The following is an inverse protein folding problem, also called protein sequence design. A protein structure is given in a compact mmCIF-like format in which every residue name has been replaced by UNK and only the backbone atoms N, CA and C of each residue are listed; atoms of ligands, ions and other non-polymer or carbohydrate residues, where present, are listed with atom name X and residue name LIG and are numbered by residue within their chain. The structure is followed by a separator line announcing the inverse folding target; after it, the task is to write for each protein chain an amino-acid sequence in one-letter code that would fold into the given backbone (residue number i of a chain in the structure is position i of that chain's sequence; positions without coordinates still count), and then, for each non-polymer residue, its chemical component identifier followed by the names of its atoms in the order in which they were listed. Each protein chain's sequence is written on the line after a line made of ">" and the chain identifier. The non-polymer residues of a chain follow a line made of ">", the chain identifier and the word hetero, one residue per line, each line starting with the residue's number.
data_IF_883307795074
#
_entry.id   IF_883307795074
#
_cell.length_a   1.000
_cell.length_b   1.000
_cell.length_c   1.000
_cell.angle_alpha   90.00
_cell.angle_beta   90.00
_cell.angle_gamma   90.00
#
_symmetry.space_group_name_H-M   'P 1'
#
loop_
_entity.id
_entity.type
_entity.pdbx_description
1 polymer ?
#
# COMPACT_ATOMS: atom_id res chain seq x y z
N UNK A 1 43.80 39.66 -19.60
CA UNK A 1 43.50 37.86 -20.41
C UNK A 1 45.04 37.62 -19.80
N UNK A 2 44.68 36.08 -19.68
CA UNK A 2 46.01 35.23 -19.07
C UNK A 2 45.89 34.70 -17.84
N UNK A 3 45.40 33.66 -17.06
CA UNK A 3 45.76 32.84 -16.45
C UNK A 3 46.20 32.19 -15.37
N UNK A 4 45.76 31.68 -14.09
CA UNK A 4 46.31 31.05 -13.30
C UNK A 4 45.61 29.80 -12.88
N UNK A 5 45.59 28.88 -12.68
CA UNK A 5 46.47 27.71 -12.61
C UNK A 5 46.21 27.17 -10.94
N UNK A 6 45.88 25.61 -11.32
CA UNK A 6 46.06 24.39 -10.16
C UNK A 6 45.14 24.94 -8.61
N UNK A 7 44.07 24.24 -8.32
CA UNK A 7 44.06 23.45 -6.68
C UNK A 7 43.98 22.06 -6.62
N UNK A 8 45.14 21.67 -5.93
CA UNK A 8 45.45 20.38 -5.73
C UNK A 8 45.08 19.97 -4.33
N UNK A 9 44.83 18.92 -3.71
CA UNK A 9 44.81 18.44 -2.50
C UNK A 9 43.34 17.06 -2.45
N UNK A 10 43.67 15.89 -2.60
CA UNK A 10 42.90 14.95 -2.04
C UNK A 10 43.57 15.22 -0.80
N UNK A 11 42.74 14.66 0.29
CA UNK A 11 42.50 14.02 1.77
C UNK A 11 41.77 13.47 1.99
N UNK A 12 41.54 12.47 2.34
CA UNK A 12 40.50 11.43 3.13
C UNK A 12 41.08 11.37 4.11
N UNK A 13 40.20 11.48 5.17
CA UNK A 13 40.29 10.76 6.66
C UNK A 13 38.63 9.65 7.26
N UNK A 14 39.39 8.77 6.69
CA UNK A 14 38.34 7.97 7.58
C UNK A 14 38.48 7.80 8.88
N UNK A 15 37.31 8.14 10.43
CA UNK A 15 37.42 8.10 11.11
C UNK A 15 36.35 7.92 11.99
N UNK A 16 35.75 6.25 12.32
CA UNK A 16 35.02 6.30 13.27
C UNK A 16 35.61 6.41 14.42
N UNK A 17 34.22 7.23 15.23
CA UNK A 17 34.17 7.61 16.35
C UNK A 17 32.72 7.19 17.25
N UNK A 18 32.71 5.62 18.15
CA UNK A 18 31.58 5.46 18.70
C UNK A 18 32.28 6.46 20.28
N UNK A 19 31.05 6.80 20.59
CA UNK A 19 31.05 7.18 22.10
C UNK A 19 29.78 6.76 22.82
N UNK A 20 30.42 5.87 23.71
CA UNK A 20 29.83 5.48 25.23
C UNK A 20 29.92 6.53 26.07
N UNK A 21 29.26 7.32 26.78
CA UNK A 21 28.95 7.83 27.76
C UNK A 21 28.36 9.07 28.26
N UNK A 22 26.83 9.00 28.94
CA UNK A 22 26.83 9.72 30.62
C UNK A 22 26.33 11.01 29.95
N UNK A 23 25.28 11.65 30.39
CA UNK A 23 24.41 12.50 30.82
C UNK A 23 24.88 13.81 31.25
N UNK A 24 23.87 15.06 30.72
CA UNK A 24 23.98 16.10 31.33
C UNK A 24 22.80 17.23 30.02
N UNK A 25 21.39 16.93 30.19
CA UNK A 25 20.46 17.71 30.23
C UNK A 25 19.85 18.62 31.15
N UNK A 26 20.05 19.29 31.58
CA UNK A 26 19.61 20.52 32.57
C UNK A 26 18.26 20.57 32.86
N UNK A 27 17.36 20.77 33.33
CA UNK A 27 16.16 21.48 33.64
C UNK A 27 14.82 20.23 33.33
N UNK A 28 14.59 19.62 33.39
CA UNK A 28 12.85 19.45 34.39
C UNK A 28 12.08 19.47 33.41
N UNK A 29 12.41 18.99 32.20
CA UNK A 29 11.02 18.99 31.04
C UNK A 29 11.00 17.37 30.46
N UNK A 30 9.90 16.27 30.79
CA UNK A 30 9.80 15.38 30.61
C UNK A 30 9.22 15.74 29.27
N UNK A 31 9.78 14.86 27.94
CA UNK A 31 9.80 14.43 26.86
C UNK A 31 8.87 13.56 27.14
N UNK A 32 7.59 13.59 27.10
CA UNK A 32 6.46 12.57 26.92
C UNK A 32 6.83 12.03 25.38
N UNK A 33 7.09 10.53 25.36
CA UNK A 33 6.98 9.93 24.41
C UNK A 33 5.49 10.03 23.78
N UNK A 34 4.77 11.50 23.19
CA UNK A 34 3.26 11.21 22.64
C UNK A 34 3.38 11.18 21.06
N UNK A 35 4.49 9.85 20.56
CA UNK A 35 3.75 9.62 19.17
C UNK A 35 3.08 7.81 19.99
N UNK A 36 1.91 8.06 20.44
CA UNK A 36 0.74 7.33 20.25
C UNK A 36 0.26 7.16 18.91
N UNK A 37 0.73 6.34 18.46
CA UNK A 37 0.07 6.27 17.13
C UNK A 37 -1.43 5.56 17.50
N UNK A 38 -2.32 6.25 17.68
CA UNK A 38 -3.72 6.05 17.67
C UNK A 38 -4.35 6.76 17.06
N UNK A 39 -4.78 6.70 15.69
CA UNK A 39 -5.84 6.63 14.63
C UNK A 39 -5.28 5.91 13.00
N UNK A 40 -6.62 5.81 12.53
CA UNK A 40 -6.46 4.54 11.56
C UNK A 40 -6.63 5.78 10.05
N UNK A 41 -5.15 6.04 9.91
CA UNK A 41 -4.92 6.79 9.19
C UNK A 41 -4.42 6.04 7.81
N UNK A 42 -5.67 6.06 6.84
CA UNK A 42 -5.29 5.55 5.65
C UNK A 42 -4.05 5.46 4.93
N UNK A 43 -2.79 5.13 4.76
CA UNK A 43 -1.12 4.85 4.37
C UNK A 43 -1.72 5.33 3.04
N UNK A 44 -1.74 6.42 2.50
CA UNK A 44 -2.00 6.14 0.43
C UNK A 44 -0.74 5.64 0.22
N UNK A 45 -0.37 4.31 -0.10
CA UNK A 45 0.95 3.54 -0.85
C UNK A 45 1.06 4.20 -1.88
N UNK A 46 2.42 4.23 -2.18
CA UNK A 46 2.80 5.47 -3.00
C UNK A 46 3.21 4.56 -4.45
N UNK A 47 3.28 2.81 -4.17
CA UNK A 47 3.65 2.16 -4.51
C UNK A 47 2.83 0.75 -4.40
N UNK A 48 1.94 -0.22 -4.86
CA UNK A 48 1.75 -1.39 -4.67
C UNK A 48 2.38 -2.36 -5.05
N UNK A 49 2.76 -3.42 -4.81
CA UNK A 49 3.56 -4.62 -4.87
C UNK A 49 2.52 -5.91 -5.68
N UNK A 50 3.31 -6.76 -6.14
CA UNK A 50 2.27 -8.25 -6.42
C UNK A 50 1.95 -8.86 -5.17
N UNK A 51 0.83 -9.25 -5.19
CA UNK A 51 0.49 -9.57 -3.61
C UNK A 51 -0.74 -9.61 -3.25
N UNK A 52 -1.16 -10.49 -2.06
CA UNK A 52 -2.44 -10.73 -1.47
C UNK A 52 -3.00 -9.04 -0.64
N UNK A 53 -3.90 -8.96 -1.07
CA UNK A 53 -4.67 -7.45 -0.49
C UNK A 53 -5.83 -7.50 -0.16
N UNK A 54 -6.72 -6.68 1.08
CA UNK A 54 -8.02 -6.59 1.55
C UNK A 54 -8.35 -5.05 1.41
N UNK A 55 -9.00 -4.59 0.39
CA UNK A 55 -8.97 -3.12 0.00
C UNK A 55 -10.18 -3.01 0.42
N UNK A 56 -9.85 -1.62 1.55
CA UNK A 56 -10.39 -1.18 2.62
C UNK A 56 -11.69 0.21 1.53
N UNK A 57 -12.43 0.50 2.09
CA UNK A 57 -13.09 1.58 1.60
C UNK A 57 -12.80 2.69 2.84
N UNK A 58 -12.04 3.79 2.50
CA UNK A 58 -11.52 4.71 3.53
C UNK A 58 -13.01 5.37 4.04
N UNK A 59 -14.32 5.49 3.35
CA UNK A 59 -15.58 6.37 3.45
C UNK A 59 -16.45 5.54 4.53
N UNK A 60 -16.24 4.23 4.16
CA UNK A 60 -17.12 2.85 5.37
C UNK A 60 -16.26 2.27 6.42
N UNK A 61 -14.95 2.11 5.97
CA UNK A 61 -14.11 1.17 6.74
C UNK A 61 -14.78 -0.13 6.35
N UNK A 62 -15.90 -0.60 5.06
CA UNK A 62 -16.12 -1.83 4.87
C UNK A 62 -15.15 -2.47 4.09
N UNK A 63 -14.76 -3.77 3.43
CA UNK A 63 -13.99 -4.11 2.89
C UNK A 63 -14.49 -4.82 1.20
N UNK A 64 -13.56 -5.23 -0.05
CA UNK A 64 -14.17 -5.51 -1.13
C UNK A 64 -14.78 -6.78 -0.85
N UNK A 65 -15.84 -6.94 -1.62
CA UNK A 65 -16.41 -8.60 -0.79
C UNK A 65 -17.02 -9.16 -1.91
N UNK A 66 -16.55 -10.60 -2.31
CA UNK A 66 -17.90 -11.61 -3.64
C UNK A 66 -18.53 -11.85 -2.71
N UNK A 67 -20.25 -11.63 -2.63
CA UNK A 67 -20.99 -11.93 -1.40
C UNK A 67 -21.35 -13.60 -1.34
N UNK A 68 -21.55 -14.03 -0.39
CA UNK A 68 -21.43 -15.41 0.25
C UNK A 68 -20.52 -15.93 -0.29
N UNK A 69 -19.15 -15.52 -0.57
CA UNK A 69 -18.04 -16.71 -0.82
C UNK A 69 -18.09 -17.24 -2.42
N UNK A 70 -19.74 -16.84 -3.04
CA UNK A 70 -19.61 -17.31 -4.52
C UNK A 70 -18.42 -17.77 -4.91
N UNK A 71 -18.68 -18.91 -6.12
CA UNK A 71 -17.30 -18.93 -7.58
C UNK A 71 -18.39 -18.78 -8.51
N UNK A 72 -19.57 -18.24 -9.11
CA UNK A 72 -20.06 -18.38 -9.51
C UNK A 72 -19.81 -17.19 -10.90
N UNK A 73 -19.53 -17.20 -12.13
CA UNK A 73 -19.37 -15.81 -13.30
C UNK A 73 -20.51 -15.50 -12.88
N UNK A 74 -20.57 -14.26 -12.75
CA UNK A 74 -21.78 -12.58 -13.11
C UNK A 74 -21.66 -12.18 -12.11
N UNK A 75 -21.40 -12.99 -10.24
CA UNK A 75 -21.54 -12.84 -9.11
C UNK A 75 -21.12 -11.08 -8.99
N UNK A 76 -22.20 -10.27 -9.03
CA UNK A 76 -21.74 -8.80 -8.34
C UNK A 76 -21.23 -8.80 -7.19
N UNK A 77 -20.05 -7.55 -7.72
CA UNK A 77 -19.03 -7.69 -6.27
C UNK A 77 -19.78 -6.32 -5.52
N UNK A 78 -19.81 -6.18 -3.52
CA UNK A 78 -20.50 -5.27 -3.14
C UNK A 78 -19.05 -5.28 -2.18
N UNK A 79 -19.68 -4.31 -1.19
CA UNK A 79 -18.58 -3.52 -0.19
C UNK A 79 -19.24 -4.06 1.05
N UNK A 80 -18.93 -5.66 1.90
CA UNK A 80 -19.33 -5.52 3.40
C UNK A 80 -18.67 -5.64 4.46
N UNK A 81 -19.06 -6.30 5.63
CA UNK A 81 -18.15 -5.84 7.11
C UNK A 81 -17.12 -6.68 6.67
N UNK A 82 -15.80 -6.15 6.93
CA UNK A 82 -14.57 -6.87 7.16
C UNK A 82 -14.43 -7.93 8.04
N UNK A 83 -14.75 -9.39 7.42
CA UNK A 83 -14.74 -10.78 8.21
C UNK A 83 -13.18 -11.57 7.93
N UNK A 84 -12.45 -10.71 7.35
CA UNK A 84 -10.70 -11.78 7.22
C UNK A 84 -11.22 -13.25 6.18
N UNK A 85 -12.16 -13.08 5.42
CA UNK A 85 -12.53 -14.39 4.96
C UNK A 85 -11.83 -14.44 3.73
N UNK A 86 -11.54 -15.62 2.44
CA UNK A 86 -11.05 -15.27 1.44
C UNK A 86 -11.98 -14.95 0.28
N UNK A 87 -12.87 -14.75 0.74
CA UNK A 87 -14.05 -13.50 0.09
C UNK A 87 -13.70 -11.93 -0.47
N UNK A 88 -12.69 -11.58 0.52
CA UNK A 88 -12.40 -10.18 0.84
C UNK A 88 -10.89 -10.30 0.42
N UNK A 89 -10.13 -11.17 0.63
CA UNK A 89 -9.13 -11.22 -0.34
C UNK A 89 -8.68 -11.62 -1.37
N UNK A 90 -8.13 -10.44 -2.21
CA UNK A 90 -7.59 -9.89 -3.09
C UNK A 90 -6.22 -10.22 -4.32
N UNK A 91 -5.83 -10.86 -4.77
CA UNK A 91 -4.30 -11.21 -5.56
C UNK A 91 -4.15 -10.10 -6.46
N UNK A 92 -3.35 -9.02 -6.71
CA UNK A 92 -3.36 -7.85 -7.26
C UNK A 92 -2.04 -8.04 -7.81
N UNK A 93 -1.62 -7.98 -9.32
CA UNK A 93 -1.03 -8.64 -10.05
C UNK A 93 -0.57 -7.62 -11.52
N UNK A 94 0.96 -7.51 -11.48
CA UNK A 94 0.77 -6.07 -12.73
C UNK A 94 0.81 -6.96 -14.18
N UNK A 95 0.43 -6.32 -15.29
CA UNK A 95 0.53 -6.99 -16.70
C UNK A 95 1.67 -6.42 -17.17
N UNK A 96 1.70 -7.23 -18.63
CA UNK A 96 3.17 -6.96 -19.26
C UNK A 96 2.75 -5.62 -19.94
N UNK A 97 1.40 -4.52 -20.16
CA UNK A 97 0.77 -3.51 -20.80
C UNK A 97 0.29 -2.87 -20.02
N UNK A 98 1.26 -2.62 -18.29
CA UNK A 98 1.21 -1.45 -17.77
C UNK A 98 -0.12 -1.57 -17.19
N UNK A 99 -1.45 -2.37 -16.89
CA UNK A 99 -2.35 -2.62 -16.27
C UNK A 99 -2.15 -3.35 -14.92
N UNK A 100 -2.96 -3.63 -14.16
CA UNK A 100 -3.05 -4.72 -12.81
C UNK A 100 -4.47 -5.92 -13.32
N UNK A 101 -3.88 -7.03 -12.90
CA UNK A 101 -5.00 -8.19 -12.68
C UNK A 101 -5.54 -8.00 -10.97
N UNK A 102 -6.95 -7.97 -10.65
CA UNK A 102 -7.41 -7.73 -9.19
C UNK A 102 -8.09 -9.03 -9.62
N UNK A 103 -7.54 -10.52 -8.75
CA UNK A 103 -8.17 -11.82 -8.57
C UNK A 103 -8.77 -11.91 -7.19
N UNK A 104 -10.02 -12.43 -7.25
CA UNK A 104 -10.56 -13.33 -5.86
C UNK A 104 -9.64 -13.95 -5.37
N UNK A 105 -9.22 -14.05 -4.19
CA UNK A 105 -8.14 -15.68 -3.47
C UNK A 105 -9.08 -16.47 -3.41
N UNK A 106 -10.64 -16.68 -3.06
CA UNK A 106 -11.41 -17.75 -3.11
C UNK A 106 -11.80 -18.27 -4.18
N UNK A 107 -12.48 -17.27 -5.32
CA UNK A 107 -12.89 -17.92 -6.41
C UNK A 107 -11.94 -17.99 -7.33
N UNK A 108 -10.37 -17.67 -8.05
CA UNK A 108 -9.54 -17.49 -8.66
C UNK A 108 -10.38 -17.16 -10.24
N UNK A 109 -11.27 -15.68 -9.73
CA UNK A 109 -11.96 -15.41 -10.71
C UNK A 109 -11.59 -13.30 -10.23
N UNK A 110 -11.21 -12.92 -11.60
CA UNK A 110 -11.19 -11.75 -11.83
C UNK A 110 -12.36 -10.40 -11.81
N UNK A 111 -12.14 -9.27 -10.66
CA UNK A 111 -12.91 -8.11 -10.82
C UNK A 111 -13.26 -8.04 -12.72
N UNK A 112 -14.69 -7.79 -12.57
CA UNK A 112 -14.61 -7.85 -14.44
C UNK A 112 -16.02 -6.51 -14.79
N UNK A 113 -15.68 -5.82 -15.81
CA UNK A 113 -16.52 -4.87 -15.97
C UNK A 113 -17.74 -5.67 -16.80
N UNK A 114 -19.38 -5.62 -16.44
CA UNK A 114 -19.77 -6.70 -17.12
C UNK A 114 -20.36 -6.32 -18.60
N UNK A 115 -20.26 -7.34 -19.41
CA UNK A 115 -20.99 -7.51 -20.94
C UNK A 115 -20.04 -6.05 -21.53
N UNK A 116 -18.50 -6.08 -21.29
CA UNK A 116 -17.67 -5.32 -21.54
C UNK A 116 -18.05 -3.88 -21.78
N UNK A 117 -18.45 -3.47 -21.30
CA UNK A 117 -19.44 -2.16 -20.70
C UNK A 117 -18.50 -0.84 -20.94
N UNK A 118 -19.01 0.00 -21.54
CA UNK A 118 -18.33 1.66 -21.20
C UNK A 118 -19.37 2.55 -20.96
N UNK A 119 -20.08 2.32 -20.52
CA UNK A 119 -21.38 3.26 -19.93
C UNK A 119 -21.02 3.81 -18.59
N UNK A 120 -21.30 5.03 -17.98
CA UNK A 120 -21.62 5.29 -16.60
C UNK A 120 -22.23 4.42 -15.69
N UNK A 121 -21.92 3.91 -15.01
CA UNK A 121 -22.28 2.89 -13.62
C UNK A 121 -22.28 1.62 -14.32
N UNK A 122 -21.58 0.82 -14.98
CA UNK A 122 -21.23 -0.72 -15.57
C UNK A 122 -20.83 -1.15 -14.17
N UNK A 123 -21.85 -2.13 -13.93
CA UNK A 123 -21.61 -3.13 -13.09
C UNK A 123 -20.41 -4.44 -12.95
N UNK A 124 -19.26 -4.40 -11.83
CA UNK A 124 -18.62 -4.87 -11.29
C UNK A 124 -18.87 -6.26 -10.99
N UNK A 125 -18.51 -7.44 -11.49
CA UNK A 125 -18.31 -8.69 -11.10
C UNK A 125 -17.18 -9.57 -11.00
N UNK A 126 -17.67 -10.55 -10.66
CA UNK A 126 -16.31 -11.75 -10.80
C UNK A 126 -16.61 -12.59 -12.54
N UNK A 127 -15.60 -12.66 -12.74
CA UNK A 127 -15.79 -13.38 -13.90
C UNK A 127 -14.28 -14.17 -14.39
N UNK A 128 -14.45 -15.23 -15.68
CA UNK A 128 -12.95 -16.10 -15.72
C UNK A 128 -12.54 -15.86 -17.24
#
# INVERSE_FOLDING_TARGET
>A
MARKLAGGGLSLALGWTLLLGGCLVADGEMLKDEDSVDDADAVIVSSITEGDYVIRSAATGKCLDVPQSSTADGTRIQQWTCNQTNAQKFHISPTSDGYWKIVNVNSNKALDVRDVSTAPNAVIHQWT
#
